data_IF_772616378979
#
_entry.id   IF_772616378979
#
_cell.length_a   1.000
_cell.length_b   1.000
_cell.length_c   1.000
_cell.angle_alpha   90.00
_cell.angle_beta   90.00
_cell.angle_gamma   90.00
#
_symmetry.space_group_name_H-M   'P 1'
#
loop_
_entity.id
_entity.type
_entity.pdbx_description
1 polymer ?
#
# COMPACT_ATOMS: atom_id res chain seq x y z
N UNK A 1 -17.27 55.20 21.21
CA UNK A 1 -17.01 56.64 21.42
C UNK A 1 -15.43 56.75 21.26
N UNK A 2 -14.93 57.99 20.52
CA UNK A 2 -13.79 57.86 20.22
C UNK A 2 -13.19 59.34 21.16
N UNK A 3 -12.00 59.35 21.83
CA UNK A 3 -11.50 60.54 22.62
C UNK A 3 -10.38 60.50 21.49
N UNK A 4 -10.57 62.02 21.51
CA UNK A 4 -9.76 62.98 20.87
C UNK A 4 -8.34 62.83 21.10
N UNK A 5 -7.41 62.58 21.29
CA UNK A 5 -5.76 62.69 21.89
C UNK A 5 -5.58 64.47 20.88
N UNK A 6 -5.66 65.43 21.60
CA UNK A 6 -4.84 66.70 21.16
C UNK A 6 -3.45 66.90 21.06
N UNK A 7 -2.60 67.01 20.19
CA UNK A 7 -1.17 67.72 20.00
C UNK A 7 -1.50 68.86 18.96
N UNK A 8 -0.84 69.58 19.04
CA UNK A 8 -0.48 70.28 18.22
C UNK A 8 -1.85 71.03 17.64
N UNK A 9 -3.53 71.25 17.82
CA UNK A 9 -4.12 71.98 17.39
C UNK A 9 -4.96 70.87 16.42
N UNK A 10 -4.51 69.96 16.22
CA UNK A 10 -4.98 68.71 15.28
C UNK A 10 -6.07 67.64 15.80
N UNK A 11 -7.00 67.50 15.98
CA UNK A 11 -7.95 66.35 16.28
C UNK A 11 -7.43 64.86 15.53
N UNK A 12 -7.01 64.05 15.78
CA UNK A 12 -6.45 62.79 14.89
C UNK A 12 -7.25 61.89 15.21
N UNK A 13 -8.88 61.59 14.30
CA UNK A 13 -9.70 60.25 14.43
C UNK A 13 -9.03 59.50 13.82
N UNK A 14 -8.66 58.89 15.21
CA UNK A 14 -8.21 57.34 15.19
C UNK A 14 -9.82 57.03 15.10
N UNK A 15 -10.35 56.05 13.86
CA UNK A 15 -11.08 55.49 13.94
C UNK A 15 -10.88 53.85 14.56
N UNK A 16 -11.41 53.38 15.44
CA UNK A 16 -11.24 52.08 15.75
C UNK A 16 -11.69 50.94 14.51
N UNK A 17 -11.06 49.96 14.55
CA UNK A 17 -11.72 49.21 13.24
C UNK A 17 -12.57 48.37 13.74
N UNK A 18 -13.64 47.97 12.99
CA UNK A 18 -15.61 47.49 12.97
C UNK A 18 -14.59 46.03 13.38
N UNK A 19 -15.51 45.48 14.64
CA UNK A 19 -15.52 44.10 15.16
C UNK A 19 -15.84 43.13 14.00
N UNK A 20 -15.33 42.56 13.25
CA UNK A 20 -16.10 41.25 12.71
C UNK A 20 -15.25 40.29 12.32
N UNK A 21 -15.86 38.72 12.08
CA UNK A 21 -15.39 37.48 11.62
C UNK A 21 -14.24 37.86 10.74
N UNK A 22 -13.50 36.87 10.83
CA UNK A 22 -12.26 36.92 9.71
C UNK A 22 -13.11 36.23 8.83
N UNK A 23 -13.72 35.12 8.76
CA UNK A 23 -14.82 34.30 8.00
C UNK A 23 -15.96 34.10 7.75
N UNK A 24 -16.58 34.40 7.20
CA UNK A 24 -18.47 34.43 6.99
C UNK A 24 -18.42 33.20 6.77
N UNK A 25 -17.56 32.01 6.25
CA UNK A 25 -18.33 30.40 5.76
C UNK A 25 -16.59 30.19 6.07
N UNK A 26 -16.71 28.52 6.53
CA UNK A 26 -15.57 27.91 6.44
C UNK A 26 -15.73 26.55 6.47
N UNK A 27 -14.90 25.32 6.05
CA UNK A 27 -15.21 23.92 5.57
C UNK A 27 -14.27 23.36 6.54
N UNK A 28 -14.28 22.41 7.37
CA UNK A 28 -13.33 21.10 7.97
C UNK A 28 -14.04 19.86 7.76
N UNK A 29 -13.52 18.82 8.20
CA UNK A 29 -13.13 17.78 7.79
C UNK A 29 -14.40 16.88 9.29
N UNK A 30 -14.69 16.09 9.18
CA UNK A 30 -15.40 15.03 10.41
C UNK A 30 -14.28 14.73 10.88
N UNK A 31 -13.88 15.03 12.32
CA UNK A 31 -12.74 14.41 13.04
C UNK A 31 -11.63 15.51 13.24
N UNK A 32 -11.61 16.56 12.56
CA UNK A 32 -10.77 17.32 13.00
C UNK A 32 -11.31 18.80 13.53
N UNK A 33 -10.27 19.29 13.97
CA UNK A 33 -10.28 20.62 14.59
C UNK A 33 -9.49 21.39 14.66
N UNK A 34 -10.64 22.50 14.10
CA UNK A 34 -9.65 24.13 13.67
C UNK A 34 -9.48 25.26 14.79
N UNK A 35 -9.04 25.87 14.77
CA UNK A 35 -9.05 27.54 15.17
C UNK A 35 -8.80 28.67 14.95
N UNK A 36 -8.98 28.32 13.64
CA UNK A 36 -8.71 29.86 12.76
C UNK A 36 -10.05 31.03 12.39
N UNK A 37 -10.95 30.39 12.89
CA UNK A 37 -11.64 31.57 13.10
C UNK A 37 -12.60 32.19 14.29
N UNK A 38 -11.36 33.84 14.33
CA UNK A 38 -11.41 34.71 14.86
C UNK A 38 -12.56 35.99 14.67
N UNK A 39 -13.10 36.44 15.87
CA UNK A 39 -13.18 37.84 16.10
C UNK A 39 -12.35 38.61 16.53
N UNK A 40 -12.43 39.61 15.36
CA UNK A 40 -11.28 40.78 14.91
C UNK A 40 -11.65 41.77 15.47
N UNK A 41 -10.84 42.90 16.29
CA UNK A 41 -10.86 43.70 16.83
C UNK A 41 -11.97 43.88 18.26
N UNK A 42 -12.12 42.66 18.83
CA UNK A 42 -12.71 42.14 19.59
C UNK A 42 -11.76 42.33 20.96
N UNK A 43 -12.00 43.25 22.11
CA UNK A 43 -11.17 43.29 23.01
C UNK A 43 -11.57 42.47 24.43
N UNK A 44 -12.13 42.10 24.71
CA UNK A 44 -13.08 41.59 26.06
C UNK A 44 -13.69 39.86 25.54
N UNK A 45 -14.06 39.62 26.32
CA UNK A 45 -14.49 37.89 25.99
C UNK A 45 -15.46 37.97 24.77
N UNK A 46 -15.10 36.80 23.96
CA UNK A 46 -16.17 36.37 22.99
C UNK A 46 -16.72 34.97 23.53
N UNK A 47 -17.76 35.07 23.37
CA UNK A 47 -18.71 33.61 23.46
C UNK A 47 -18.65 33.11 22.27
N UNK A 48 -19.03 31.83 22.29
CA UNK A 48 -19.47 30.65 21.15
C UNK A 48 -20.52 29.88 21.40
N UNK A 49 -20.96 29.73 20.54
CA UNK A 49 -22.27 28.72 20.27
C UNK A 49 -22.27 28.32 19.02
N UNK A 50 -23.01 26.61 18.60
CA UNK A 50 -22.78 26.19 17.54
C UNK A 50 -24.38 26.03 17.31
N UNK A 51 -24.63 25.96 16.40
CA UNK A 51 -26.56 25.76 15.97
C UNK A 51 -26.76 24.81 16.32
N UNK A 52 -25.78 23.90 15.76
CA UNK A 52 -26.12 22.45 16.23
C UNK A 52 -24.68 21.56 16.35
N UNK A 53 -24.52 21.21 17.36
CA UNK A 53 -23.87 20.48 18.30
C UNK A 53 -23.21 18.57 17.60
N UNK A 54 -24.29 18.36 16.90
CA UNK A 54 -23.87 17.03 16.48
C UNK A 54 -23.84 17.05 15.19
N UNK A 55 -23.64 18.09 14.42
CA UNK A 55 -23.02 18.40 13.40
C UNK A 55 -21.31 18.79 13.76
N UNK A 56 -21.21 19.89 14.53
CA UNK A 56 -19.92 20.71 15.26
C UNK A 56 -20.06 21.28 16.54
N UNK A 57 -18.93 20.59 17.21
CA UNK A 57 -18.88 21.20 18.53
C UNK A 57 -17.89 22.43 18.33
N UNK A 58 -18.21 23.52 19.45
CA UNK A 58 -16.88 25.16 19.68
C UNK A 58 -17.05 25.53 21.05
N UNK A 59 -15.72 25.62 21.20
CA UNK A 59 -15.28 26.04 22.89
C UNK A 59 -16.38 26.86 23.05
N UNK A 60 -16.82 27.39 24.42
CA UNK A 60 -17.51 28.13 24.43
C UNK A 60 -17.06 29.60 25.09
N UNK A 61 -15.73 30.12 24.78
CA UNK A 61 -15.14 31.05 25.42
C UNK A 61 -13.89 31.01 24.37
N UNK A 62 -13.12 31.91 24.45
CA UNK A 62 -11.97 32.25 23.36
C UNK A 62 -12.00 32.89 22.49
N UNK A 63 -10.74 33.51 21.85
CA UNK A 63 -10.62 33.99 20.53
C UNK A 63 -9.33 34.01 19.80
N UNK A 64 -8.87 32.91 18.61
CA UNK A 64 -9.94 32.15 18.43
C UNK A 64 -10.82 31.18 18.52
N UNK A 65 -11.92 30.97 18.19
CA UNK A 65 -13.06 29.59 17.93
C UNK A 65 -12.12 28.64 18.30
N UNK A 66 -11.89 27.68 19.03
CA UNK A 66 -11.81 26.05 18.78
C UNK A 66 -13.11 25.27 18.59
N UNK A 67 -12.48 24.93 17.41
CA UNK A 67 -14.42 24.18 16.59
C UNK A 67 -13.38 22.77 15.70
N UNK A 68 -14.71 22.07 16.80
CA UNK A 68 -14.75 20.27 16.55
C UNK A 68 -15.73 19.71 15.20
N UNK A 69 -15.41 19.24 13.86
CA UNK A 69 -16.01 18.55 12.99
C UNK A 69 -16.68 16.82 13.82
N UNK A 70 -17.89 16.90 13.97
CA UNK A 70 -18.16 15.62 14.65
C UNK A 70 -19.02 14.64 13.58
N UNK A 71 -19.98 15.16 12.55
CA UNK A 71 -20.35 14.11 11.55
C UNK A 71 -20.81 15.57 10.15
N UNK A 72 -20.77 14.96 9.13
CA UNK A 72 -21.02 15.33 7.87
C UNK A 72 -22.03 16.59 7.61
N UNK A 73 -22.08 17.53 7.26
CA UNK A 73 -23.60 18.10 7.26
C UNK A 73 -22.96 19.84 7.44
N UNK A 74 -24.19 20.53 7.73
CA UNK A 74 -23.66 22.03 7.61
C UNK A 74 -24.11 23.04 9.35
N UNK A 75 -23.55 23.52 9.43
CA UNK A 75 -24.13 24.26 10.40
C UNK A 75 -24.01 25.93 10.94
N UNK A 76 -24.08 26.47 11.85
CA UNK A 76 -23.52 27.85 11.97
C UNK A 76 -22.58 28.16 13.07
N UNK A 77 -21.29 28.79 13.52
CA UNK A 77 -20.93 28.91 14.26
C UNK A 77 -20.90 30.78 14.60
N UNK A 78 -21.61 30.89 15.75
CA UNK A 78 -21.99 32.18 15.98
C UNK A 78 -21.41 32.96 17.46
N UNK A 79 -20.42 34.01 17.07
CA UNK A 79 -19.96 34.69 18.25
C UNK A 79 -20.99 35.38 18.83
N UNK A 80 -20.78 35.75 19.96
CA UNK A 80 -21.61 37.14 20.97
C UNK A 80 -20.11 37.79 21.67
N UNK A 81 -20.55 39.12 21.23
CA UNK A 81 -19.81 40.43 21.85
C UNK A 81 -20.43 41.32 21.79
N UNK A 82 -20.20 41.99 23.10
CA UNK A 82 -20.92 43.30 23.62
C UNK A 82 -22.15 43.53 22.87
N UNK A 83 -23.25 42.63 23.35
CA UNK A 83 -24.80 42.21 22.95
C UNK A 83 -24.70 41.94 22.12
N UNK A 84 -23.94 41.59 20.70
CA UNK A 84 -24.16 41.99 19.17
C UNK A 84 -24.24 40.21 18.68
N UNK A 85 -24.33 39.59 17.81
CA UNK A 85 -24.14 38.32 17.49
C UNK A 85 -23.32 38.23 15.42
N UNK A 86 -22.08 37.63 15.79
CA UNK A 86 -21.83 37.54 13.85
C UNK A 86 -21.53 35.90 14.03
N UNK A 87 -22.09 35.80 12.62
CA UNK A 87 -22.03 34.66 12.04
C UNK A 87 -21.68 34.00 11.12
N UNK A 88 -20.83 32.73 11.09
CA UNK A 88 -19.83 31.74 10.21
C UNK A 88 -20.80 30.91 9.90
N UNK A 89 -21.01 30.67 8.39
CA UNK A 89 -21.40 29.04 8.49
C UNK A 89 -20.32 28.02 8.47
N UNK A 90 -20.43 26.94 8.71
CA UNK A 90 -19.55 25.90 8.64
C UNK A 90 -20.31 24.33 8.41
N UNK A 91 -19.31 23.68 6.86
CA UNK A 91 -19.64 22.93 6.43
C UNK A 91 -18.74 21.91 6.68
N UNK A 92 -19.05 20.98 7.49
CA UNK A 92 -18.07 19.93 7.40
C UNK A 92 -18.14 18.46 6.69
N UNK A 93 -17.40 18.20 6.56
CA UNK A 93 -16.97 17.26 5.34
C UNK A 93 -16.76 15.74 5.43
N UNK A 94 -17.64 14.73 5.16
CA UNK A 94 -17.25 13.38 5.60
C UNK A 94 -15.70 13.25 5.36
N UNK A 95 -15.37 12.12 5.97
CA UNK A 95 -13.52 12.10 6.62
C UNK A 95 -13.59 10.59 5.13
N UNK A 96 -12.72 10.47 4.62
CA UNK A 96 -12.52 8.83 3.83
C UNK A 96 -11.82 7.95 5.07
N UNK A 97 -12.55 6.78 4.81
CA UNK A 97 -11.96 6.03 6.08
C UNK A 97 -11.43 4.73 5.25
N UNK A 98 -10.86 3.72 5.96
CA UNK A 98 -9.93 2.66 4.92
C UNK A 98 -10.78 2.09 4.36
N UNK A 99 -11.80 1.70 4.90
CA UNK A 99 -13.61 0.68 4.41
C UNK A 99 -13.73 1.19 3.18
N UNK A 100 -13.61 2.45 2.79
CA UNK A 100 -14.32 3.17 2.22
C UNK A 100 -13.45 2.52 0.57
N UNK A 101 -11.97 1.93 0.56
CA UNK A 101 -11.14 2.40 -0.28
C UNK A 101 -11.17 1.03 -0.59
N UNK A 102 -11.67 0.22 -1.94
CA UNK A 102 -11.28 -1.25 -2.41
C UNK A 102 -10.33 -1.23 -3.95
N UNK A 103 -9.16 -1.79 -3.65
CA UNK A 103 -8.12 -2.09 -4.65
C UNK A 103 -8.53 -3.30 -5.33
N UNK A 104 -8.27 -3.34 -6.66
CA UNK A 104 -8.36 -4.44 -7.93
C UNK A 104 -7.65 -5.05 -8.36
N UNK A 105 -6.50 -5.48 -8.78
CA UNK A 105 -6.20 -7.04 -7.82
C UNK A 105 -5.89 -6.68 -6.54
N UNK A 106 -5.98 -7.24 -5.58
CA UNK A 106 -5.73 -7.11 -4.35
C UNK A 106 -3.80 -7.26 -4.17
N UNK A 107 -3.39 -8.43 -4.47
CA UNK A 107 -2.45 -8.86 -4.71
C UNK A 107 -2.00 -9.62 -5.62
N UNK A 108 -1.72 -9.07 -6.85
CA UNK A 108 -1.39 -9.43 -7.90
C UNK A 108 0.47 -10.27 -7.59
N UNK A 109 0.77 -11.68 -8.94
CA UNK A 109 1.66 -11.92 -9.07
C UNK A 109 2.88 -11.12 -9.92
N UNK A 110 3.29 -11.57 -9.77
CA UNK A 110 4.95 -10.46 -10.75
C UNK A 110 4.74 -11.33 -12.14
N UNK A 111 4.51 -10.84 -13.66
CA UNK A 111 4.11 -11.44 -14.15
C UNK A 111 5.01 -10.70 -15.79
N UNK A 112 5.76 -9.65 -15.14
CA UNK A 112 6.77 -8.55 -16.29
C UNK A 112 6.12 -7.46 -16.87
N UNK A 113 4.60 -7.85 -16.86
CA UNK A 113 4.42 -6.45 -17.34
C UNK A 113 3.26 -5.39 -16.20
N UNK A 114 3.24 -3.91 -16.68
CA UNK A 114 2.83 -3.18 -15.43
C UNK A 114 1.30 -3.41 -14.73
N UNK A 115 1.22 -3.58 -13.61
CA UNK A 115 0.02 -3.88 -12.85
C UNK A 115 -0.33 -2.86 -12.25
N UNK A 116 -0.97 -1.77 -13.05
CA UNK A 116 -1.76 -1.13 -12.26
C UNK A 116 -3.00 -1.05 -11.74
N UNK A 117 -3.45 -1.36 -10.00
CA UNK A 117 -4.71 -1.61 -9.74
C UNK A 117 -5.87 -0.21 -10.16
N UNK A 118 -6.87 -1.16 -10.38
CA UNK A 118 -8.13 -0.18 -10.22
C UNK A 118 -8.52 0.15 -8.50
N UNK A 119 -8.77 1.28 -8.56
CA UNK A 119 -9.25 1.82 -6.86
C UNK A 119 -10.76 2.16 -7.17
N UNK A 120 -11.43 2.11 -6.48
CA UNK A 120 -12.53 2.56 -5.97
C UNK A 120 -12.89 2.89 -4.59
N UNK A 121 -13.34 4.30 -4.60
CA UNK A 121 -14.10 4.61 -3.30
C UNK A 121 -15.41 5.18 -3.16
N UNK A 122 -16.20 4.15 -1.82
CA UNK A 122 -17.47 4.72 -1.88
C UNK A 122 -17.36 5.03 -0.10
N UNK A 123 -18.27 6.21 -0.49
CA UNK A 123 -18.82 6.66 1.30
C UNK A 123 -19.80 6.67 0.95
N UNK A 124 -20.65 5.42 2.22
CA UNK A 124 -22.43 5.41 2.28
C UNK A 124 -22.39 4.76 0.71
N UNK A 125 -23.37 5.53 0.23
CA UNK A 125 -24.41 4.87 -1.13
C UNK A 125 -23.44 5.33 -2.40
N UNK A 126 -22.45 6.29 -2.32
CA UNK A 126 -22.12 7.36 -3.18
C UNK A 126 -20.75 6.49 -3.59
N UNK A 127 -20.05 6.62 -5.01
CA UNK A 127 -19.21 5.95 -5.46
C UNK A 127 -18.49 7.50 -5.90
N UNK A 128 -17.40 7.66 -5.23
CA UNK A 128 -16.26 8.84 -5.78
C UNK A 128 -16.06 8.54 -6.84
N UNK A 129 -15.91 9.90 -7.54
CA UNK A 129 -15.02 9.84 -8.74
C UNK A 129 -13.63 10.45 -8.67
N UNK A 130 -12.15 9.86 -9.34
CA UNK A 130 -11.07 10.63 -9.30
C UNK A 130 -10.70 11.89 -9.74
N UNK A 131 -10.01 12.52 -9.63
CA UNK A 131 -10.30 13.61 -10.04
C UNK A 131 -10.76 14.96 -10.07
N UNK A 132 -11.98 14.32 -9.56
CA UNK A 132 -13.84 15.26 -8.74
C UNK A 132 -13.61 15.02 -7.15
N UNK A 133 -13.65 14.08 -6.51
CA UNK A 133 -14.35 13.73 -5.58
C UNK A 133 -12.79 13.28 -4.46
N UNK A 134 -12.21 13.01 -4.99
CA UNK A 134 -10.49 12.35 -4.48
C UNK A 134 -9.34 12.16 -5.52
N UNK A 135 -7.92 12.24 -4.93
CA UNK A 135 -6.97 12.24 -5.66
C UNK A 135 -6.09 11.03 -5.65
N UNK A 136 -5.63 10.20 -6.49
CA UNK A 136 -4.70 8.69 -6.19
C UNK A 136 -3.21 9.28 -6.49
N UNK A 137 -2.98 8.80 -5.65
CA UNK A 137 -1.13 8.50 -6.40
C UNK A 137 -0.36 7.78 -5.88
N UNK A 138 0.82 7.22 -5.87
CA UNK A 138 1.38 6.13 -5.80
C UNK A 138 2.89 6.80 -5.27
N UNK A 139 3.28 5.54 -4.96
CA UNK A 139 4.60 5.90 -4.36
C UNK A 139 5.42 4.47 -4.30
N UNK A 140 6.56 4.35 -3.88
CA UNK A 140 6.86 3.03 -3.64
C UNK A 140 8.67 3.51 -2.57
N UNK A 141 8.74 2.88 -1.43
CA UNK A 141 9.85 3.42 -0.48
C UNK A 141 11.25 2.95 -0.93
N UNK A 142 11.94 3.97 -0.91
CA UNK A 142 13.26 4.03 -1.95
C UNK A 142 14.78 4.45 -0.77
N UNK A 143 15.30 3.52 -0.22
CA UNK A 143 16.08 4.21 0.56
C UNK A 143 15.50 4.69 2.28
N UNK A 144 14.54 4.25 2.35
CA UNK A 144 14.05 4.78 3.52
C UNK A 144 13.23 6.25 2.85
N UNK A 145 12.35 6.74 2.09
CA UNK A 145 11.99 7.68 1.66
C UNK A 145 10.88 7.66 0.76
N UNK A 146 9.31 7.67 1.21
CA UNK A 146 8.47 7.98 -0.19
C UNK A 146 9.19 8.37 -1.49
N UNK A 147 9.70 7.84 -3.02
CA UNK A 147 9.24 7.97 -3.77
C UNK A 147 7.99 7.94 -4.89
N UNK A 148 7.23 9.09 -5.03
CA UNK A 148 6.47 9.18 -5.86
C UNK A 148 6.50 9.00 -7.44
N UNK A 149 5.14 8.82 -8.03
CA UNK A 149 4.91 8.24 -9.33
C UNK A 149 3.80 8.38 -9.89
N UNK A 150 4.08 8.75 -11.14
CA UNK A 150 2.40 8.31 -12.26
C UNK A 150 2.84 7.18 -12.85
N UNK A 151 2.10 5.83 -12.68
CA UNK A 151 2.38 4.97 -13.62
C UNK A 151 1.53 5.11 -15.17
N UNK A 152 1.13 5.97 -15.26
CA UNK A 152 0.24 6.83 -16.34
C UNK A 152 1.33 7.19 -17.83
N UNK A 153 2.31 7.81 -17.02
CA UNK A 153 3.30 8.75 -17.19
C UNK A 153 5.10 7.87 -17.53
N UNK A 154 5.39 7.04 -15.97
CA UNK A 154 5.99 6.00 -15.89
C UNK A 154 5.93 4.19 -16.23
N UNK A 155 6.20 3.73 -17.41
CA UNK A 155 5.66 2.46 -17.55
C UNK A 155 6.30 1.39 -16.97
N UNK A 156 7.97 1.59 -16.69
CA UNK A 156 8.60 0.89 -15.50
C UNK A 156 8.10 0.63 -13.92
N UNK A 157 7.47 1.68 -13.46
CA UNK A 157 6.53 1.22 -12.11
C UNK A 157 5.64 0.38 -12.44
N UNK A 158 5.58 -0.12 -10.83
CA UNK A 158 4.44 -1.46 -10.97
C UNK A 158 4.58 -2.89 -11.75
N UNK A 159 5.93 -2.61 -11.88
CA UNK A 159 5.97 -3.95 -12.64
C UNK A 159 6.74 -4.86 -11.68
N UNK A 160 7.68 -4.48 -11.26
CA UNK A 160 8.40 -5.41 -10.46
C UNK A 160 7.75 -5.99 -8.82
N UNK A 161 7.96 -7.20 -8.31
CA UNK A 161 7.40 -8.07 -7.73
C UNK A 161 8.37 -6.43 -6.05
N UNK A 162 7.16 -6.17 -5.56
CA UNK A 162 7.46 -5.38 -4.12
C UNK A 162 6.43 -4.84 -3.68
N UNK A 163 6.45 -3.76 -2.61
CA UNK A 163 5.64 -2.91 -1.91
C UNK A 163 5.34 -1.69 -2.54
N UNK A 164 4.67 -1.67 -2.47
CA UNK A 164 4.07 0.03 -2.78
C UNK A 164 2.95 0.91 -2.15
N UNK A 165 2.73 2.08 -2.49
CA UNK A 165 1.34 2.76 -1.63
C UNK A 165 0.75 3.55 -2.64
N UNK A 166 -0.43 3.48 -2.09
CA UNK A 166 -1.69 4.10 -2.77
C UNK A 166 -1.88 5.22 -1.33
N UNK A 167 -1.58 6.67 -2.35
CA UNK A 167 -2.65 7.68 -1.26
C UNK A 167 -3.53 8.07 -1.89
N UNK A 168 -5.05 8.17 -1.27
CA UNK A 168 -6.28 8.37 -1.47
C UNK A 168 -6.47 9.86 -0.74
N UNK A 169 -6.39 10.98 -1.73
CA UNK A 169 -6.40 12.23 -0.63
C UNK A 169 -8.20 13.05 -0.90
N UNK A 170 -9.10 13.08 -0.40
CA UNK A 170 -10.41 13.59 -0.46
C UNK A 170 -10.21 15.02 -0.75
N UNK A 171 -11.36 15.61 -1.41
CA UNK A 171 -11.25 16.85 -2.47
C UNK A 171 -12.34 16.54 -2.49
N UNK A 172 -13.05 17.99 -2.68
CA UNK A 172 -14.50 18.97 -3.60
C UNK A 172 -15.48 18.09 -2.59
N UNK A 173 -15.42 18.30 -1.06
CA UNK A 173 -16.60 18.15 0.01
C UNK A 173 -16.26 16.74 0.75
N UNK A 174 -15.21 16.11 0.28
CA UNK A 174 -13.87 15.18 1.46
C UNK A 174 -13.47 15.33 1.57
N UNK A 175 -12.70 14.79 2.98
CA UNK A 175 -11.47 15.44 3.55
C UNK A 175 -10.68 14.04 3.98
N UNK A 176 -9.59 14.18 4.16
CA UNK A 176 -8.77 12.77 4.92
C UNK A 176 -7.69 12.26 3.62
N UNK A 177 -7.07 11.83 4.02
CA UNK A 177 -6.20 10.70 3.49
C UNK A 177 -5.86 9.36 3.81
N UNK A 178 -6.32 8.57 3.12
CA UNK A 178 -5.75 7.32 3.08
C UNK A 178 -4.86 6.37 2.30
N UNK A 179 -3.84 5.54 3.17
CA UNK A 179 -2.77 4.90 2.59
C UNK A 179 -2.93 3.75 2.43
N UNK A 180 -3.04 3.10 1.57
CA UNK A 180 -2.79 1.58 1.42
C UNK A 180 -1.26 1.16 0.70
N UNK A 181 -1.08 -0.17 1.20
CA UNK A 181 -0.64 -0.85 0.31
C UNK A 181 -1.43 -2.16 -0.74
N UNK A 182 -0.02 -2.00 -2.04
CA UNK A 182 -0.43 -2.81 -2.78
C UNK A 182 0.79 -3.19 -2.98
N UNK A 183 0.62 -4.81 -2.91
CA UNK A 183 2.01 -5.66 -2.95
C UNK A 183 1.96 -6.53 -4.38
N UNK A 184 2.92 -6.67 -5.27
CA UNK A 184 3.12 -7.48 -6.01
C UNK A 184 3.99 -7.86 -5.66
N UNK A 185 3.40 -9.58 -5.67
CA UNK A 185 4.44 -10.96 -4.91
C UNK A 185 4.86 -11.17 -5.91
N UNK A 186 6.28 -11.68 -5.37
CA UNK A 186 7.28 -12.81 -6.19
C UNK A 186 6.56 -14.16 -7.11
N UNK A 187 6.84 -14.18 -7.93
CA UNK A 187 6.43 -15.44 -8.77
C UNK A 187 7.26 -16.63 -8.41
N UNK A 188 6.87 -17.72 -7.92
CA UNK A 188 7.60 -18.50 -7.39
C UNK A 188 7.81 -19.67 -8.67
N UNK A 189 9.23 -19.98 -8.72
CA UNK A 189 9.84 -20.78 -9.48
C UNK A 189 9.27 -22.21 -9.76
N UNK A 190 8.89 -22.90 -9.03
CA UNK A 190 7.92 -24.22 -8.50
C UNK A 190 6.68 -23.88 -9.38
N UNK A 191 5.69 -22.63 -9.88
CA UNK A 191 5.14 -22.30 -10.94
C UNK A 191 5.22 -23.31 -11.94
N UNK A 192 4.01 -23.56 -12.62
CA UNK A 192 4.16 -24.09 -13.76
C UNK A 192 4.68 -23.54 -14.84
N UNK A 193 3.49 -22.42 -14.88
CA UNK A 193 4.57 -21.35 -16.08
C UNK A 193 5.97 -21.21 -15.75
N UNK A 194 7.03 -21.75 -15.02
CA UNK A 194 8.68 -21.32 -14.92
C UNK A 194 8.51 -23.26 -15.80
N UNK A 195 9.35 -23.00 -16.84
CA UNK A 195 9.85 -24.25 -17.46
C UNK A 195 11.05 -24.27 -17.23
N UNK A 196 12.00 -26.01 -17.00
CA UNK A 196 13.14 -26.09 -16.87
C UNK A 196 13.33 -27.01 -18.21
N UNK A 197 14.38 -26.86 -18.53
CA UNK A 197 14.30 -28.15 -19.61
C UNK A 197 16.24 -28.10 -19.46
N UNK A 198 16.36 -29.59 -19.31
CA UNK A 198 17.45 -29.94 -18.98
C UNK A 198 18.35 -30.31 -20.21
N UNK A 199 19.46 -30.57 -20.21
CA UNK A 199 20.91 -31.01 -21.14
C UNK A 199 20.61 -32.28 -21.33
N UNK A 200 20.29 -33.14 -22.67
CA UNK A 200 20.49 -34.51 -22.51
C UNK A 200 21.49 -35.07 -22.17
N UNK A 201 21.51 -36.51 -21.78
CA UNK A 201 22.36 -37.33 -21.06
C UNK A 201 23.63 -36.80 -20.43
N UNK A 202 22.89 -36.36 -18.79
CA UNK A 202 23.79 -35.47 -17.81
C UNK A 202 23.69 -36.67 -17.58
N UNK A 203 25.15 -36.76 -16.69
CA UNK A 203 25.91 -37.32 -15.75
C UNK A 203 26.14 -37.00 -14.52
N UNK A 204 25.30 -37.18 -13.52
CA UNK A 204 24.80 -36.53 -12.76
C UNK A 204 25.69 -36.79 -11.35
N UNK A 205 26.28 -37.83 -11.60
CA UNK A 205 27.36 -38.36 -10.81
C UNK A 205 28.40 -37.31 -10.46
N UNK A 206 29.04 -37.33 -12.05
CA UNK A 206 30.14 -36.58 -12.45
C UNK A 206 30.29 -34.72 -12.00
N UNK A 207 29.01 -34.38 -12.52
CA UNK A 207 28.40 -33.29 -12.52
C UNK A 207 28.55 -32.83 -10.64
N UNK A 208 28.08 -33.63 -9.88
CA UNK A 208 28.03 -33.18 -8.73
C UNK A 208 29.55 -33.62 -7.80
N UNK A 209 30.25 -34.26 -8.52
CA UNK A 209 31.56 -34.36 -7.79
C UNK A 209 32.01 -33.43 -8.22
N UNK A 210 32.17 -32.68 -9.36
CA UNK A 210 32.67 -31.56 -9.86
C UNK A 210 32.43 -30.59 -8.98
N UNK A 211 31.21 -29.93 -9.16
CA UNK A 211 30.80 -28.47 -8.59
C UNK A 211 30.99 -29.11 -7.05
N UNK A 212 31.38 -30.35 -6.25
CA UNK A 212 32.10 -30.56 -4.89
C UNK A 212 33.36 -30.31 -5.07
N UNK A 213 34.18 -30.58 -5.85
CA UNK A 213 35.59 -30.26 -5.99
C UNK A 213 35.76 -29.18 -5.85
N UNK A 214 35.47 -27.72 -6.95
CA UNK A 214 35.31 -26.56 -7.55
C UNK A 214 34.50 -25.90 -6.94
N UNK A 215 34.10 -25.22 -5.69
CA UNK A 215 32.75 -24.43 -4.70
C UNK A 215 32.67 -23.46 -5.69
N UNK A 216 33.70 -22.38 -6.00
CA UNK A 216 34.05 -21.09 -6.76
C UNK A 216 33.31 -21.03 -8.10
N UNK A 217 33.13 -22.65 -8.87
CA UNK A 217 32.60 -22.69 -10.05
C UNK A 217 31.43 -23.51 -9.85
N UNK A 218 30.66 -23.70 -8.84
CA UNK A 218 30.07 -24.85 -8.89
C UNK A 218 28.98 -24.23 -9.72
N UNK A 219 28.05 -22.90 -9.49
CA UNK A 219 27.37 -22.42 -10.71
C UNK A 219 26.77 -22.91 -11.84
N UNK A 220 28.46 -22.47 -12.26
CA UNK A 220 29.20 -22.60 -13.84
C UNK A 220 28.79 -24.23 -14.26
N UNK A 221 29.61 -24.94 -13.32
CA UNK A 221 29.00 -26.50 -13.80
C UNK A 221 27.76 -26.71 -13.51
N UNK A 222 26.65 -26.51 -12.71
CA UNK A 222 25.84 -26.57 -12.82
C UNK A 222 24.81 -26.14 -13.44
N UNK A 223 25.20 -24.96 -14.12
CA UNK A 223 24.52 -24.24 -15.10
C UNK A 223 24.56 -24.90 -16.59
N UNK A 224 25.89 -25.75 -16.83
CA UNK A 224 25.93 -26.53 -17.94
C UNK A 224 24.93 -27.65 -18.59
N UNK A 225 24.46 -27.92 -17.19
CA UNK A 225 23.19 -28.91 -17.03
C UNK A 225 22.05 -28.24 -17.65
N UNK A 226 21.74 -27.18 -17.64
CA UNK A 226 20.56 -26.28 -18.21
C UNK A 226 20.25 -25.91 -19.70
N UNK A 227 19.71 -26.64 -19.96
CA UNK A 227 19.83 -25.87 -21.48
C UNK A 227 18.72 -24.29 -21.83
N UNK A 228 17.36 -24.59 -20.82
CA UNK A 228 17.05 -23.35 -20.79
C UNK A 228 15.69 -23.14 -19.51
N UNK A 229 15.65 -21.84 -18.98
CA UNK A 229 14.89 -21.70 -17.64
C UNK A 229 13.74 -20.72 -18.49
N UNK A 230 12.45 -20.82 -18.47
CA UNK A 230 11.88 -19.91 -19.07
C UNK A 230 10.57 -19.95 -18.18
N UNK A 231 9.99 -18.64 -18.63
CA UNK A 231 8.60 -18.14 -17.59
C UNK A 231 7.66 -18.26 -19.18
N UNK A 232 6.51 -18.69 -19.50
CA UNK A 232 5.74 -18.84 -20.33
C UNK A 232 4.89 -18.15 -19.89
N UNK A 233 4.65 -17.64 -18.99
CA UNK A 233 3.24 -16.18 -18.98
C UNK A 233 3.57 -15.30 -18.37
N UNK A 234 4.26 -14.20 -19.10
CA UNK A 234 4.87 -13.07 -19.23
C UNK A 234 4.18 -11.81 -20.20
N UNK A 235 3.82 -10.69 -19.40
CA UNK A 235 3.31 -9.74 -20.13
C UNK A 235 4.31 -8.68 -20.12
N UNK A 236 5.52 -8.73 -20.50
CA UNK A 236 6.34 -7.30 -20.70
C UNK A 236 7.00 -7.35 -22.08
N UNK A 237 6.85 -6.18 -22.48
CA UNK A 237 7.34 -5.95 -23.89
C UNK A 237 8.30 -6.58 -24.59
N UNK A 238 9.46 -7.24 -23.80
CA UNK A 238 10.43 -8.11 -24.64
C UNK A 238 9.86 -9.48 -24.38
N UNK A 239 8.94 -9.82 -24.14
CA UNK A 239 8.60 -11.42 -24.07
C UNK A 239 8.02 -11.50 -25.20
N UNK A 240 8.10 -12.81 -25.90
CA UNK A 240 7.92 -13.11 -27.38
C UNK A 240 6.48 -14.25 -27.14
N UNK A 241 5.36 -13.85 -27.72
CA UNK A 241 4.02 -14.92 -27.29
C UNK A 241 4.66 -15.28 -25.86
N UNK A 242 4.12 -14.24 -24.74
CA UNK A 242 4.04 -14.38 -23.46
C UNK A 242 5.27 -15.21 -22.67
N UNK A 243 6.43 -15.57 -23.66
CA UNK A 243 7.51 -16.39 -23.04
C UNK A 243 8.51 -15.30 -22.99
N UNK A 244 9.26 -15.76 -21.84
CA UNK A 244 10.66 -14.81 -21.19
C UNK A 244 11.75 -16.02 -21.04
N UNK A 245 12.63 -16.21 -21.58
CA UNK A 245 13.74 -16.43 -20.71
C UNK A 245 14.71 -15.91 -19.52
N UNK A 246 14.50 -16.85 -18.24
CA UNK A 246 14.77 -16.37 -17.36
C UNK A 246 16.86 -16.37 -17.33
N UNK A 247 17.56 -15.57 -16.87
CA UNK A 247 18.99 -15.16 -16.29
C UNK A 247 19.27 -15.83 -14.55
N UNK A 248 20.34 -16.90 -15.03
CA UNK A 248 21.14 -16.90 -13.87
C UNK A 248 21.50 -15.60 -13.47
N UNK A 249 21.74 -15.70 -11.55
CA UNK A 249 22.08 -14.59 -11.44
C UNK A 249 21.14 -13.18 -11.00
N UNK A 250 20.29 -13.43 -11.96
CA UNK A 250 19.21 -12.19 -11.75
C UNK A 250 17.60 -12.74 -11.42
N UNK A 251 16.84 -13.86 -12.32
CA UNK A 251 16.06 -14.59 -11.97
C UNK A 251 15.92 -15.61 -11.06
N UNK A 252 17.44 -16.16 -11.41
CA UNK A 252 17.48 -17.67 -9.86
C UNK A 252 19.10 -17.67 -10.02
N UNK A 253 19.29 -18.56 -8.73
CA UNK A 253 20.25 -19.02 -8.65
C UNK A 253 20.31 -20.50 -8.59
N UNK A 254 21.36 -21.34 -8.87
CA UNK A 254 21.67 -22.67 -8.86
C UNK A 254 22.68 -22.87 -8.07
N UNK A 255 22.22 -24.17 -6.74
CA UNK A 255 23.37 -25.00 -6.04
C UNK A 255 22.86 -26.40 -5.93
N UNK A 256 23.78 -27.76 -5.74
CA UNK A 256 23.37 -28.84 -5.47
C UNK A 256 22.46 -28.53 -4.67
N UNK A 257 20.95 -30.29 -5.03
CA UNK A 257 20.37 -30.04 -4.02
C UNK A 257 20.16 -30.51 -2.64
N UNK A 258 19.78 -30.68 -1.93
CA UNK A 258 20.05 -31.50 -0.41
C UNK A 258 20.10 -33.05 -1.12
N UNK A 259 19.33 -33.48 -0.99
CA UNK A 259 20.01 -34.56 -1.70
C UNK A 259 21.46 -35.64 -2.32
N UNK A 260 22.16 -34.46 -2.86
CA UNK A 260 22.79 -34.79 -3.67
C UNK A 260 22.75 -35.02 -4.86
N UNK A 261 21.80 -35.33 -5.19
CA UNK A 261 21.42 -35.99 -6.82
C UNK A 261 20.89 -35.39 -7.85
N UNK A 262 21.29 -33.83 -7.71
CA UNK A 262 20.88 -32.89 -8.98
C UNK A 262 20.91 -31.80 -8.37
N UNK A 263 20.26 -30.84 -8.74
CA UNK A 263 20.10 -29.33 -8.93
C UNK A 263 18.67 -28.62 -8.25
N UNK A 264 19.63 -27.68 -7.22
CA UNK A 264 17.88 -26.98 -7.01
C UNK A 264 18.19 -25.20 -7.24
N UNK A 265 17.21 -25.12 -7.90
CA UNK A 265 16.94 -23.97 -8.63
C UNK A 265 16.40 -22.91 -7.41
N UNK A 266 16.84 -22.03 -7.26
CA UNK A 266 16.54 -20.73 -6.37
C UNK A 266 15.88 -19.38 -6.83
N UNK A 267 14.38 -19.09 -7.00
CA UNK A 267 14.35 -18.09 -7.48
C UNK A 267 14.92 -16.75 -6.42
N UNK A 268 14.82 -15.91 -7.56
CA UNK A 268 15.77 -14.14 -7.22
C UNK A 268 14.81 -12.94 -7.58
N UNK A 269 14.99 -11.71 -6.79
CA UNK A 269 14.77 -10.83 -7.73
C UNK A 269 13.00 -10.50 -7.75
N UNK A 270 12.58 -10.91 -8.66
CA UNK A 270 10.82 -11.23 -9.11
C UNK A 270 10.38 -12.31 -8.64
N UNK A 271 11.31 -13.54 -8.58
CA UNK A 271 11.42 -14.89 -8.62
C UNK A 271 11.01 -15.06 -7.05
N UNK A 272 10.86 -16.25 -6.31
CA UNK A 272 10.95 -16.80 -4.89
C UNK A 272 10.67 -18.37 -5.55
N UNK A 273 11.21 -18.74 -4.20
CA UNK A 273 10.37 -20.67 -4.36
C UNK A 273 11.91 -21.50 -4.55
N UNK A 274 11.92 -22.58 -4.35
CA UNK A 274 13.34 -23.35 -5.24
C UNK A 274 11.81 -24.25 -6.27
N UNK A 275 13.07 -24.87 -6.58
CA UNK A 275 12.69 -26.33 -7.72
C UNK A 275 13.86 -26.75 -8.09
N UNK A 276 13.32 -28.26 -7.86
CA UNK A 276 14.36 -29.29 -8.29
C UNK A 276 14.46 -30.05 -9.66
N UNK A 277 15.37 -29.93 -10.32
CA UNK A 277 16.15 -30.53 -11.58
C UNK A 277 17.20 -31.11 -11.25
N UNK A 278 16.91 -32.49 -12.00
CA UNK A 278 17.62 -33.33 -11.98
C UNK A 278 17.41 -34.89 -12.35
N UNK A 279 17.83 -36.02 -11.89
CA UNK A 279 17.76 -37.29 -11.84
C UNK A 279 16.80 -37.80 -11.36
N UNK A 280 15.53 -38.43 -11.91
CA UNK A 280 14.73 -39.02 -11.76
C UNK A 280 14.40 -39.56 -10.25
N UNK A 281 13.66 -38.90 -9.31
CA UNK A 281 13.71 -39.65 -8.09
C UNK A 281 12.92 -40.62 -7.82
N UNK A 282 13.55 -42.21 -6.74
CA UNK A 282 13.19 -43.30 -7.06
C UNK A 282 12.64 -42.81 -5.41
N UNK A 283 11.17 -43.91 -5.57
CA UNK A 283 10.32 -44.00 -4.71
C UNK A 283 10.90 -44.38 -3.37
N UNK A 284 11.92 -45.68 -3.32
CA UNK A 284 12.98 -45.95 -2.26
C UNK A 284 13.87 -44.31 -1.38
N UNK A 285 14.00 -43.33 -2.29
CA UNK A 285 15.05 -42.63 -1.22
C UNK A 285 13.70 -41.75 -0.46
N UNK A 286 12.17 -41.77 -0.30
CA UNK A 286 11.55 -41.04 0.09
C UNK A 286 11.07 -41.27 1.55
N UNK A 287 11.10 -39.98 2.19
CA UNK A 287 10.79 -40.39 3.77
C UNK A 287 9.38 -40.46 3.82
N UNK A 288 8.77 -41.62 4.08
CA UNK A 288 7.40 -41.82 4.70
C UNK A 288 6.62 -41.19 6.11
N UNK A 289 5.87 -39.95 6.21
CA UNK A 289 5.64 -39.13 7.13
C UNK A 289 4.37 -39.74 7.31
N UNK A 290 4.07 -40.20 8.76
CA UNK A 290 2.85 -40.69 8.89
C UNK A 290 2.15 -39.32 9.54
N UNK A 291 0.99 -39.32 9.76
CA UNK A 291 -0.13 -38.09 10.53
C UNK A 291 0.61 -38.33 12.38
N UNK A 292 0.57 -39.21 12.46
CA UNK A 292 1.36 -40.00 13.92
C UNK A 292 1.70 -40.92 13.89
N UNK A 293 2.97 -40.78 15.21
CA UNK A 293 3.60 -41.62 15.54
C UNK A 293 2.98 -42.87 16.10
N UNK A 294 2.24 -43.44 16.60
CA UNK A 294 1.50 -44.71 16.66
C UNK A 294 -0.15 -44.02 16.95
N UNK A 295 -0.83 -45.77 17.02
CA UNK A 295 -1.78 -45.91 17.05
C UNK A 295 -2.50 -46.62 17.85
N UNK A 296 -3.39 -46.42 18.11
CA UNK A 296 -4.26 -47.21 19.40
C UNK A 296 -5.18 -48.16 18.60
N UNK A 297 -4.90 -49.68 19.01
CA UNK A 297 -5.74 -50.66 18.16
C UNK A 297 -7.32 -50.05 19.01
N UNK A 298 -7.95 -50.49 18.05
CA UNK A 298 -9.67 -50.25 18.22
C UNK A 298 -10.34 -51.36 17.97
N UNK A 299 -9.91 -52.37 17.33
CA UNK A 299 -10.78 -53.62 16.70
C UNK A 299 -10.93 -53.18 15.22
N UNK A 300 -10.69 -51.99 14.67
CA UNK A 300 -10.98 -51.89 13.59
C UNK A 300 -9.34 -51.70 12.30
N UNK A 301 -9.80 -52.18 11.05
CA UNK A 301 -8.89 -51.47 10.37
C UNK A 301 -8.94 -49.67 10.22
N UNK A 302 -6.72 -50.15 9.87
CA UNK A 302 -6.58 -48.40 10.07
C UNK A 302 -6.12 -48.21 8.75
N UNK A 303 -5.92 -47.28 8.38
CA UNK A 303 -5.38 -46.40 7.02
C UNK A 303 -5.08 -45.35 7.30
N UNK A 304 -3.77 -45.53 8.02
CA UNK A 304 -3.00 -44.17 8.35
C UNK A 304 -2.59 -43.10 7.43
N UNK A 305 -3.14 -42.14 7.33
CA UNK A 305 -2.74 -40.74 6.70
C UNK A 305 -1.22 -40.87 6.52
N UNK A 306 -0.48 -41.03 5.17
CA UNK A 306 0.95 -40.65 5.07
C UNK A 306 1.19 -39.69 4.13
N UNK A 307 2.12 -39.01 4.35
CA UNK A 307 2.68 -37.92 3.47
C UNK A 307 4.43 -38.59 2.86
N UNK A 308 4.42 -38.79 1.24
CA UNK A 308 5.82 -39.07 0.57
C UNK A 308 6.79 -37.74 0.45
N UNK A 309 7.93 -37.80 1.27
CA UNK A 309 8.60 -36.39 1.72
C UNK A 309 9.88 -36.68 0.16
N UNK A 310 10.01 -36.47 -0.55
CA UNK A 310 11.40 -36.46 -1.50
C UNK A 310 11.77 -34.99 -1.24
N UNK A 311 12.84 -35.30 -0.64
CA UNK A 311 14.16 -34.09 -0.56
C UNK A 311 13.71 -33.53 1.05
N UNK A 312 12.96 -33.95 1.62
CA UNK A 312 12.93 -33.05 3.23
C UNK A 312 11.80 -32.46 3.13
#
# INVERSE_FOLDING_TARGET
LIRPSLSDGHAVLVQSAAVALNKNSMTIGEGWTDQDLTLQNATGTVTWVSGNEAVAKVSSTGNPATIEGIAAGSTTITATYAGKSYTCNLTVTPNLSEDAVTVSPENPVYNGGQQIPSVAVQVGDTILKENDQYQLSYAQMVGGAAATFDPATDTTALVNAGTYYLYITGQNGYSGKIQKEYVIAQKDVSDAAVEVTLQDGIDWDKVLADAAADPDNASAILAACIQEVKDTARADADAVDGVKDLTEGTDYTLSVSKTGRGITLTGTGNYTGERYCGAPRNAADANVVFDKTSYVYTGNEWTPACQLLVDG
#
